data_IF_819222238930
#
_entry.id   IF_819222238930
#
_cell.length_a   1.000
_cell.length_b   1.000
_cell.length_c   1.000
_cell.angle_alpha   90.00
_cell.angle_beta   90.00
_cell.angle_gamma   90.00
#
_symmetry.space_group_name_H-M   'P 1'
#
loop_
_entity.id
_entity.type
_entity.pdbx_description
1 polymer ?
#
# COMPACT_ATOMS: atom_id res chain seq x y z
N UNK A 1 -23.16 10.07 2.88
CA UNK A 1 -23.94 8.77 1.69
C UNK A 1 -25.10 9.62 1.84
N UNK A 2 -25.50 9.45 0.25
CA UNK A 2 -26.63 10.27 -0.42
C UNK A 2 -27.56 9.60 -1.61
N UNK A 3 -28.71 9.80 -1.32
CA UNK A 3 -29.67 9.31 -2.06
C UNK A 3 -29.93 9.86 -3.77
N UNK A 4 -29.51 8.88 -4.51
CA UNK A 4 -30.01 9.85 -6.20
C UNK A 4 -31.54 9.65 -6.07
N UNK A 5 -32.09 10.24 -6.92
CA UNK A 5 -33.67 10.85 -7.53
C UNK A 5 -34.29 9.23 -7.72
N UNK A 6 -33.87 7.90 -8.14
CA UNK A 6 -34.06 7.22 -8.70
C UNK A 6 -34.01 5.79 -7.07
N UNK A 7 -33.69 6.73 -6.06
CA UNK A 7 -33.81 5.38 -4.97
C UNK A 7 -31.99 4.71 -4.40
N UNK A 8 -31.19 4.96 -6.34
CA UNK A 8 -30.03 4.23 -5.39
C UNK A 8 -28.97 5.36 -4.51
N UNK A 9 -28.37 4.35 -3.95
CA UNK A 9 -27.14 4.95 -3.16
C UNK A 9 -26.15 5.71 -4.02
N UNK A 10 -25.29 6.79 -3.49
CA UNK A 10 -24.07 7.54 -3.62
C UNK A 10 -23.24 8.11 -2.90
N UNK A 11 -21.92 7.68 -2.64
CA UNK A 11 -20.77 7.88 -2.01
C UNK A 11 -20.30 9.05 -2.76
N UNK A 12 -20.26 10.03 -1.77
CA UNK A 12 -19.86 11.52 -2.42
C UNK A 12 -18.44 11.70 -1.85
N UNK A 13 -17.23 11.53 -2.25
CA UNK A 13 -15.45 12.01 -1.55
C UNK A 13 -15.47 13.56 -2.43
N UNK A 14 -15.14 14.01 -1.64
CA UNK A 14 -14.55 15.59 -1.78
C UNK A 14 -12.80 15.33 -1.45
N UNK A 15 -11.97 15.94 -2.66
CA UNK A 15 -10.46 15.84 -2.59
C UNK A 15 -10.59 17.92 -2.42
N UNK A 16 -9.38 17.66 -1.66
CA UNK A 16 -9.03 19.28 -1.59
C UNK A 16 -8.31 19.19 -2.74
N UNK A 17 -7.80 20.14 -3.17
CA UNK A 17 -6.36 20.31 -4.04
C UNK A 17 -5.75 21.78 -3.86
N UNK A 18 -4.31 21.02 -3.93
CA UNK A 18 -3.45 22.10 -3.51
C UNK A 18 -3.75 23.64 -4.50
N UNK A 19 -3.26 25.05 -4.25
CA UNK A 19 -3.23 25.66 -5.27
C UNK A 19 -2.20 26.23 -6.06
N UNK A 20 -1.16 25.39 -5.64
CA UNK A 20 0.15 25.20 -6.56
C UNK A 20 0.13 23.56 -7.26
N UNK A 21 -1.04 22.92 -7.51
CA UNK A 21 -1.10 21.72 -8.10
C UNK A 21 -0.79 22.16 -9.79
N UNK A 22 0.02 21.35 -10.19
CA UNK A 22 0.49 21.19 -11.70
C UNK A 22 -0.18 19.92 -12.14
N UNK A 23 -1.55 19.92 -12.61
CA UNK A 23 -2.32 18.39 -13.05
C UNK A 23 -1.40 18.07 -13.59
N UNK A 24 -0.45 18.43 -14.85
CA UNK A 24 0.44 17.89 -15.63
C UNK A 24 1.23 16.65 -15.28
N UNK A 25 2.16 17.41 -13.89
CA UNK A 25 3.08 16.55 -12.94
C UNK A 25 2.33 15.39 -12.39
N UNK A 26 1.17 15.16 -12.22
CA UNK A 26 0.42 14.67 -11.21
C UNK A 26 0.29 13.24 -11.63
N UNK A 27 0.25 12.46 -11.01
CA UNK A 27 0.03 10.62 -11.31
C UNK A 27 -1.44 10.42 -11.25
N UNK A 28 -2.21 10.30 -11.61
CA UNK A 28 -3.62 10.16 -11.89
C UNK A 28 -4.11 8.91 -12.33
N UNK A 29 -3.29 7.92 -12.74
CA UNK A 29 -3.90 6.38 -13.48
C UNK A 29 -4.50 5.64 -12.38
N UNK A 30 -3.83 5.96 -10.86
CA UNK A 30 -4.08 5.06 -10.37
C UNK A 30 -4.35 5.50 -8.93
N UNK A 31 -5.42 6.39 -8.13
CA UNK A 31 -5.07 6.73 -6.98
C UNK A 31 -5.87 5.51 -5.74
N UNK A 32 -4.96 5.37 -4.75
CA UNK A 32 -5.18 3.85 -3.87
C UNK A 32 -5.78 5.19 -2.59
N UNK A 33 -6.79 4.38 -2.65
CA UNK A 33 -7.34 4.69 -1.21
C UNK A 33 -7.59 3.62 0.17
N UNK A 34 -7.38 4.34 0.90
CA UNK A 34 -7.44 3.42 2.48
C UNK A 34 -8.87 3.17 3.08
N UNK A 35 -9.55 1.67 3.19
CA UNK A 35 -10.66 1.67 3.91
C UNK A 35 -10.55 1.10 5.14
N UNK A 36 -9.20 1.55 6.15
CA UNK A 36 -9.12 0.25 7.05
C UNK A 36 -9.53 0.91 8.83
N UNK A 37 -10.49 1.90 8.82
CA UNK A 37 -10.48 2.55 10.40
C UNK A 37 -11.50 1.32 11.00
N UNK A 38 -12.43 1.16 10.05
CA UNK A 38 -13.62 0.49 10.51
C UNK A 38 -13.40 -0.95 10.06
N UNK A 39 -13.69 -2.63 10.61
CA UNK A 39 -13.63 -3.18 9.38
C UNK A 39 -14.83 -3.77 9.14
N UNK A 40 -15.91 -3.38 9.59
CA UNK A 40 -17.18 -4.14 8.74
C UNK A 40 -17.58 -2.83 7.68
N UNK A 41 -17.51 -1.95 8.45
CA UNK A 41 -17.74 -0.80 7.40
C UNK A 41 -17.08 -0.76 6.24
N UNK A 42 -15.58 -0.58 6.50
CA UNK A 42 -14.14 -1.07 5.54
C UNK A 42 -14.38 -1.48 4.39
N UNK A 43 -14.97 -3.11 5.00
CA UNK A 43 -15.26 -4.48 4.48
C UNK A 43 -16.18 -4.05 3.33
N UNK A 44 -17.33 -3.55 4.18
CA UNK A 44 -19.03 -3.46 3.11
C UNK A 44 -18.05 -2.39 1.75
N UNK A 45 -17.56 -1.18 2.66
CA UNK A 45 -16.87 -0.47 1.23
C UNK A 45 -16.20 -1.07 0.24
N UNK A 46 -15.25 -1.51 0.76
CA UNK A 46 -14.75 -2.24 -0.35
C UNK A 46 -15.29 -3.37 -1.02
N UNK A 47 -16.03 -4.02 -0.94
CA UNK A 47 -17.55 -5.01 -1.96
C UNK A 47 -18.16 -3.80 -2.70
N UNK A 48 -19.15 -2.64 -2.12
CA UNK A 48 -19.72 -2.09 -2.59
C UNK A 48 -18.72 -0.62 -3.94
N UNK A 49 -17.08 -0.45 -3.49
CA UNK A 49 -16.34 -0.38 -4.36
C UNK A 49 -16.23 -0.82 -5.68
N UNK A 50 -15.80 -2.02 -5.75
CA UNK A 50 -15.30 -2.93 -6.36
C UNK A 50 -16.03 -3.72 -7.23
N UNK A 51 -17.30 -3.45 -6.65
CA UNK A 51 -18.21 -4.80 -6.84
C UNK A 51 -19.82 -4.35 -7.49
N UNK A 52 -19.98 -3.37 -6.89
CA UNK A 52 -21.30 -2.87 -6.96
C UNK A 52 -21.58 -1.30 -7.30
N UNK A 53 -20.42 -0.78 -7.85
CA UNK A 53 -20.14 0.13 -8.85
C UNK A 53 -20.97 0.05 -9.72
N UNK A 54 -22.32 1.09 -9.92
CA UNK A 54 -23.14 2.13 -11.02
C UNK A 54 -22.27 2.51 -12.39
N UNK A 55 -22.04 3.32 -11.58
CA UNK A 55 -21.73 4.46 -12.66
C UNK A 55 -20.79 5.75 -11.52
N UNK A 56 -19.98 6.18 -12.38
CA UNK A 56 -18.91 7.58 -11.43
C UNK A 56 -19.16 8.67 -11.99
N UNK A 57 -19.28 9.79 -11.32
CA UNK A 57 -19.46 11.61 -11.94
C UNK A 57 -18.31 12.11 -11.32
N UNK A 58 -18.23 13.27 -11.53
CA UNK A 58 -17.42 14.06 -11.21
C UNK A 58 -17.75 15.71 -11.21
N UNK A 59 -17.92 16.41 -9.95
CA UNK A 59 -18.52 17.47 -10.08
C UNK A 59 -17.34 18.12 -9.59
N UNK A 60 -17.27 19.54 -10.53
CA UNK A 60 -16.03 20.64 -10.30
C UNK A 60 -16.52 21.49 -9.95
N UNK A 61 -15.74 22.94 -8.71
CA UNK A 61 -16.25 23.48 -8.11
C UNK A 61 -17.02 25.01 -9.18
N UNK A 62 -17.91 25.47 -8.89
CA UNK A 62 -19.03 26.50 -8.97
C UNK A 62 -19.21 25.97 -10.76
N UNK A 63 -19.45 24.48 -10.68
CA UNK A 63 -20.27 23.62 -11.97
C UNK A 63 -21.76 22.81 -11.11
N UNK A 64 -22.60 23.07 -11.35
CA UNK A 64 -23.92 23.04 -10.84
C UNK A 64 -24.30 20.95 -11.73
N UNK A 65 -23.77 21.24 -12.71
CA UNK A 65 -24.11 19.38 -13.15
C UNK A 65 -22.63 18.62 -13.28
N UNK A 66 -22.47 17.31 -13.31
CA UNK A 66 -21.74 16.48 -12.99
C UNK A 66 -21.02 15.93 -14.25
N UNK A 67 -20.19 15.15 -14.74
CA UNK A 67 -19.54 15.37 -15.78
C UNK A 67 -19.40 13.27 -15.25
N UNK A 68 -19.49 12.80 -16.21
CA UNK A 68 -19.73 11.32 -16.79
C UNK A 68 -18.20 10.88 -16.78
N UNK A 69 -17.65 10.03 -15.74
CA UNK A 69 -16.22 9.73 -15.54
C UNK A 69 -16.52 8.25 -15.96
N UNK A 70 -15.38 7.80 -16.98
CA UNK A 70 -15.10 5.87 -17.29
C UNK A 70 -14.30 6.05 -16.75
N UNK A 71 -14.25 5.46 -15.15
CA UNK A 71 -13.68 4.91 -14.24
C UNK A 71 -14.04 4.04 -13.27
N UNK A 72 -12.87 3.27 -12.80
CA UNK A 72 -13.56 1.99 -11.80
C UNK A 72 -12.13 2.16 -10.74
N UNK A 73 -12.89 1.12 -9.69
CA UNK A 73 -12.09 0.72 -8.19
C UNK A 73 -11.69 -0.74 -8.65
N UNK A 74 -10.44 -0.67 -8.78
CA UNK A 74 -9.92 -2.57 -8.30
C UNK A 74 -9.22 -2.60 -7.14
N UNK A 75 -9.48 -3.84 -6.80
CA UNK A 75 -8.59 -3.98 -5.32
C UNK A 75 -7.46 -3.78 -5.66
N UNK A 76 -6.27 -3.57 -4.12
CA UNK A 76 -4.87 -3.23 -4.21
C UNK A 76 -4.52 -4.39 -3.20
N UNK A 77 -3.12 -4.42 -3.00
CA UNK A 77 -2.51 -5.07 -2.05
C UNK A 77 -2.42 -6.62 -2.56
N UNK A 78 -3.03 -7.36 -3.91
CA UNK A 78 -2.38 -8.43 -4.63
C UNK A 78 -1.91 -8.38 -5.42
N UNK A 79 -0.77 -7.44 -6.10
CA UNK A 79 0.24 -7.04 -6.83
C UNK A 79 1.81 -7.77 -6.44
N UNK A 80 2.71 -8.13 -7.24
CA UNK A 80 3.69 -8.26 -7.14
C UNK A 80 4.65 -7.46 -6.00
N UNK A 81 3.80 -6.13 -6.73
CA UNK A 81 4.99 -4.97 -5.90
C UNK A 81 4.25 -4.44 -4.93
N UNK A 82 3.44 -5.03 -4.75
CA UNK A 82 2.48 -4.76 -3.03
C UNK A 82 3.21 -5.46 -1.80
N UNK A 83 3.56 -6.58 -2.25
CA UNK A 83 4.09 -7.72 -1.37
C UNK A 83 4.73 -6.75 -0.20
N UNK A 84 4.37 -7.49 0.93
CA UNK A 84 5.06 -7.05 2.79
C UNK A 84 6.56 -7.58 2.40
N UNK A 85 6.10 -8.92 2.17
CA UNK A 85 7.77 -9.50 2.71
C UNK A 85 8.65 -9.67 1.43
N UNK A 86 9.92 -9.91 1.39
CA UNK A 86 11.12 -10.01 0.29
C UNK A 86 10.73 -11.13 -0.16
N UNK A 87 10.87 -11.56 -1.03
CA UNK A 87 10.48 -12.76 -1.59
C UNK A 87 11.78 -13.83 -1.33
N UNK A 88 12.38 -14.86 -0.99
CA UNK A 88 13.15 -15.77 -0.89
C UNK A 88 13.05 -16.41 -2.35
N UNK A 89 13.82 -16.96 -2.39
CA UNK A 89 14.13 -17.42 -3.94
C UNK A 89 13.32 -18.88 -4.76
N UNK A 90 12.69 -19.30 -3.63
CA UNK A 90 11.79 -20.74 -3.82
C UNK A 90 10.63 -21.18 -3.18
N UNK A 91 10.09 -19.57 -2.40
CA UNK A 91 8.67 -19.19 -1.81
C UNK A 91 7.49 -19.21 -3.68
N UNK A 92 6.67 -20.27 -3.35
CA UNK A 92 5.01 -20.09 -3.86
C UNK A 92 4.53 -18.97 -4.01
N UNK A 93 4.08 -17.94 -4.90
CA UNK A 93 3.63 -16.82 -4.39
C UNK A 93 2.15 -17.01 -3.99
N UNK A 94 1.88 -17.96 -4.27
CA UNK A 94 0.08 -18.20 -3.96
C UNK A 94 0.00 -18.52 -2.55
N UNK A 95 0.90 -19.04 -1.49
CA UNK A 95 0.88 -19.25 -0.23
C UNK A 95 1.44 -17.92 0.47
N UNK A 96 1.91 -16.68 -0.50
CA UNK A 96 2.19 -15.39 0.58
C UNK A 96 0.96 -14.86 0.68
N UNK A 97 0.21 -14.92 -0.35
CA UNK A 97 -1.05 -13.77 -0.19
C UNK A 97 -2.22 -14.77 0.88
N UNK A 98 -2.00 -15.87 1.13
CA UNK A 98 -2.54 -16.81 2.55
C UNK A 98 -1.52 -16.12 3.72
N UNK A 99 -0.83 -16.19 3.92
CA UNK A 99 0.17 -15.77 4.86
C UNK A 99 -0.13 -14.27 5.17
N UNK A 100 -0.26 -13.39 3.98
CA UNK A 100 -0.26 -11.98 4.40
C UNK A 100 -1.97 -11.84 4.84
N UNK A 101 -2.86 -12.65 4.19
CA UNK A 101 -4.51 -12.27 4.68
C UNK A 101 -4.22 -13.17 6.05
N UNK A 102 -3.73 -13.93 6.61
CA UNK A 102 -3.73 -14.19 8.21
C UNK A 102 -3.01 -13.58 9.17
N UNK A 103 -1.55 -12.40 8.58
CA UNK A 103 -1.06 -12.10 9.74
C UNK A 103 -1.18 -10.53 9.75
N UNK A 104 -1.39 -9.79 8.38
CA UNK A 104 -1.91 -8.34 8.46
C UNK A 104 -2.76 -8.07 6.60
N UNK A 105 -4.29 -8.99 7.42
CA UNK A 105 -5.25 -8.35 6.79
C UNK A 105 -5.45 -6.81 5.77
N UNK A 106 -5.25 -6.12 6.73
CA UNK A 106 -5.45 -4.37 6.19
C UNK A 106 -4.60 -4.36 5.09
N UNK A 107 -3.63 -4.64 4.75
CA UNK A 107 -2.81 -4.35 3.36
C UNK A 107 -4.03 -5.23 2.16
N UNK A 108 -5.20 -5.63 2.22
CA UNK A 108 -5.99 -5.71 1.36
C UNK A 108 -6.93 -5.00 1.58
N UNK A 109 -7.34 -4.26 2.28
CA UNK A 109 -8.07 -2.64 2.45
C UNK A 109 -7.71 -1.83 1.58
N UNK A 110 -6.84 -2.18 0.42
CA UNK A 110 -6.61 -0.68 -0.43
C UNK A 110 -7.63 -1.06 -1.57
N UNK A 111 -8.16 -0.35 -1.90
CA UNK A 111 -8.77 0.08 -3.24
C UNK A 111 -8.19 0.92 -4.58
N UNK A 112 -8.16 1.05 -5.82
CA UNK A 112 -7.55 1.76 -6.48
C UNK A 112 -8.25 2.03 -7.55
N UNK A 113 -8.41 3.28 -7.80
CA UNK A 113 -9.75 4.48 -8.27
C UNK A 113 -8.87 4.93 -9.76
N UNK A 114 -9.17 4.00 -10.88
CA UNK A 114 -8.43 4.31 -12.08
C UNK A 114 -9.30 5.13 -13.17
N UNK A 115 -8.60 5.26 -14.11
CA UNK A 115 -9.33 6.36 -15.66
C UNK A 115 -9.49 7.72 -14.74
N UNK A 116 -8.91 8.35 -13.77
CA UNK A 116 -8.62 9.75 -13.39
C UNK A 116 -7.59 10.22 -14.44
N UNK A 117 -6.66 9.75 -15.00
CA UNK A 117 -6.01 10.47 -15.95
C UNK A 117 -7.18 10.84 -17.79
N UNK A 118 -7.86 10.18 -17.65
CA UNK A 118 -8.53 10.39 -18.83
C UNK A 118 -9.60 11.66 -18.38
N UNK A 119 -9.30 12.54 -17.31
CA UNK A 119 -9.77 13.94 -17.58
C UNK A 119 -8.46 15.10 -17.58
N UNK A 120 -9.29 15.77 -18.29
CA UNK A 120 -8.59 17.28 -17.72
C UNK A 120 -9.14 18.29 -16.46
N UNK A 121 -8.61 18.02 -15.44
CA UNK A 121 -8.90 19.15 -14.34
C UNK A 121 -8.57 20.17 -14.76
N UNK A 122 -9.15 21.13 -14.40
CA UNK A 122 -8.76 23.16 -14.28
C UNK A 122 -7.83 23.12 -13.57
N UNK A 123 -6.69 24.28 -13.99
CA UNK A 123 -5.90 24.77 -12.88
C UNK A 123 -6.50 25.29 -11.78
N UNK A 124 -5.62 25.56 -10.46
CA UNK A 124 -6.83 26.57 -9.26
C UNK A 124 -7.94 26.16 -9.11
N UNK A 125 -8.26 24.71 -8.82
CA UNK A 125 -9.59 24.24 -8.59
C UNK A 125 -8.96 24.09 -7.06
N UNK A 126 -9.74 23.87 -6.03
CA UNK A 126 -9.43 23.95 -4.61
C UNK A 126 -9.88 22.76 -4.36
N UNK A 127 -11.15 22.61 -4.86
CA UNK A 127 -11.71 20.83 -4.64
C UNK A 127 -12.33 20.56 -5.76
N UNK A 128 -12.35 18.99 -5.93
CA UNK A 128 -13.46 18.38 -6.98
C UNK A 128 -14.10 17.44 -5.73
N UNK A 129 -15.44 17.34 -6.76
CA UNK A 129 -16.00 16.00 -5.95
C UNK A 129 -16.39 14.84 -6.38
N UNK A 130 -16.18 13.50 -6.56
CA UNK A 130 -16.36 12.37 -7.04
C UNK A 130 -17.52 12.02 -6.60
N UNK A 131 -18.36 11.60 -7.08
CA UNK A 131 -19.71 10.98 -6.84
C UNK A 131 -19.79 9.19 -7.25
N UNK A 132 -20.06 8.46 -6.59
CA UNK A 132 -19.47 7.04 -6.77
C UNK A 132 -21.13 6.55 -6.81
N UNK A 133 -21.88 6.60 -7.63
CA UNK A 133 -23.39 5.66 -7.85
C UNK A 133 -23.51 4.60 -7.75
N UNK A 134 -23.52 3.37 -6.88
CA UNK A 134 -24.03 2.25 -6.33
C UNK A 134 -25.13 1.84 -7.42
N UNK A 135 -25.35 0.19 -7.48
CA UNK A 135 -26.29 -0.27 -8.10
C UNK A 135 -27.39 -0.55 -7.39
N UNK A 136 -26.79 -0.80 -6.19
CA UNK A 136 -28.04 -0.92 -4.74
C UNK A 136 -28.35 0.53 -3.76
N UNK A 137 -29.11 -0.06 -2.93
CA UNK A 137 -29.04 1.03 -1.33
C UNK A 137 -28.26 0.71 -0.71
N UNK A 138 -27.65 1.24 -0.08
CA UNK A 138 -26.51 1.18 0.71
C UNK A 138 -27.07 0.95 2.23
N UNK A 139 -26.21 -0.04 2.91
CA UNK A 139 -27.20 -0.48 4.34
C UNK A 139 -26.98 0.66 5.52
N UNK A 140 -28.18 1.48 5.78
CA UNK A 140 -28.29 2.65 6.74
C UNK A 140 -27.73 2.12 7.98
N UNK A 141 -27.10 1.15 8.67
CA UNK A 141 -26.47 0.28 9.65
C UNK A 141 -25.32 1.02 9.60
N UNK A 142 -24.52 0.59 8.31
CA UNK A 142 -23.46 0.97 8.40
C UNK A 142 -22.91 2.75 8.23
N UNK A 143 -21.58 3.27 9.34
CA UNK A 143 -21.80 4.98 9.52
C UNK A 143 -20.73 5.20 8.55
N UNK A 144 -21.14 6.02 7.33
CA UNK A 144 -19.74 6.34 6.96
C UNK A 144 -19.29 7.57 7.61
N UNK A 145 -18.37 7.66 7.37
CA UNK A 145 -17.71 9.20 7.81
C UNK A 145 -16.47 9.46 6.99
N UNK A 146 -15.91 11.00 7.09
CA UNK A 146 -14.63 11.28 6.22
C UNK A 146 -13.37 10.51 6.71
N UNK A 147 -13.30 9.90 7.56
CA UNK A 147 -12.28 9.17 8.34
C UNK A 147 -12.40 7.81 7.56
N UNK A 148 -13.37 7.34 7.47
CA UNK A 148 -13.84 5.82 6.80
C UNK A 148 -12.53 5.81 5.04
N UNK A 149 -12.33 6.39 4.47
CA UNK A 149 -11.31 6.73 3.74
C UNK A 149 -10.12 7.60 3.70
N UNK A 150 -9.25 6.78 3.34
CA UNK A 150 -7.70 7.77 3.77
C UNK A 150 -6.44 7.73 2.50
N UNK A 151 -6.47 9.06 2.20
CA UNK A 151 -5.26 8.64 1.06
C UNK A 151 -3.67 9.13 2.07
N UNK A 152 -2.90 8.45 0.85
CA UNK A 152 -1.60 9.05 1.29
C UNK A 152 -1.38 7.94 2.56
N UNK A 153 -1.76 6.68 2.41
CA UNK A 153 -1.59 5.78 3.38
C UNK A 153 -0.48 4.78 2.52
N UNK A 154 0.34 3.91 3.34
CA UNK A 154 1.23 3.06 3.12
C UNK A 154 1.31 1.76 3.89
N UNK A 155 1.44 0.27 4.00
CA UNK A 155 1.63 -0.55 5.13
C UNK A 155 3.53 -0.57 5.04
N UNK A 156 3.57 -0.47 6.85
CA UNK A 156 5.03 -0.52 6.67
C UNK A 156 5.41 -1.88 7.39
N UNK A 157 6.55 -2.71 7.32
CA UNK A 157 7.16 -3.53 7.93
C UNK A 157 8.14 -2.91 8.78
N UNK A 158 8.45 -3.20 10.11
CA UNK A 158 9.78 -2.82 10.88
C UNK A 158 10.83 -3.80 10.34
N UNK A 159 11.74 -4.08 9.33
CA UNK A 159 12.85 -4.29 8.77
C UNK A 159 13.95 -3.25 8.41
N UNK A 160 15.23 -3.10 8.89
CA UNK A 160 16.19 -2.41 9.08
C UNK A 160 17.60 -2.69 9.09
N UNK A 161 18.30 -2.21 8.36
CA UNK A 161 19.83 -2.28 8.05
C UNK A 161 20.65 -2.60 9.16
N UNK A 162 21.18 -3.73 9.74
CA UNK A 162 21.93 -3.64 10.66
C UNK A 162 23.63 -4.46 10.22
N UNK A 163 24.63 -3.85 10.55
CA UNK A 163 26.16 -4.31 10.29
C UNK A 163 26.51 -5.29 11.34
N UNK A 164 26.98 -6.59 10.36
CA UNK A 164 27.59 -7.78 11.18
C UNK A 164 29.19 -7.72 11.37
N UNK A 165 29.15 -8.38 11.95
CA UNK A 165 30.76 -8.31 12.41
C UNK A 165 31.47 -9.11 11.58
N UNK A 166 32.99 -9.04 10.64
CA UNK A 166 33.17 -9.48 9.70
C UNK A 166 33.83 -11.01 9.92
N UNK A 167 33.41 -12.30 8.92
CA UNK A 167 33.64 -13.19 9.34
C UNK A 167 35.29 -13.63 8.45
N UNK A 168 36.08 -14.47 9.44
CA UNK A 168 36.97 -14.88 8.69
C UNK A 168 36.93 -16.47 8.31
N UNK A 169 36.81 -16.43 7.09
CA UNK A 169 36.35 -17.89 6.39
C UNK A 169 37.63 -18.99 6.21
N UNK A 170 37.56 -20.09 7.40
CA UNK A 170 39.04 -20.54 7.05
C UNK A 170 38.54 -22.11 6.23
N UNK A 171 37.80 -22.22 5.69
CA UNK A 171 37.00 -23.12 4.96
C UNK A 171 37.48 -24.87 5.25
N UNK A 172 37.22 -24.72 6.97
CA UNK A 172 37.79 -26.50 7.45
C UNK A 172 36.02 -26.21 8.16
N UNK A 173 35.64 -25.10 8.68
CA UNK A 173 34.15 -25.28 8.98
C UNK A 173 33.12 -24.88 8.25
N UNK A 174 32.31 -26.04 8.25
CA UNK A 174 30.92 -26.00 7.39
C UNK A 174 30.05 -24.68 7.57
N UNK A 175 29.90 -24.04 8.90
CA UNK A 175 28.70 -23.33 9.46
C UNK A 175 29.54 -22.47 10.29
N UNK A 176 29.25 -21.03 10.36
CA UNK A 176 29.65 -19.66 10.82
C UNK A 176 28.95 -19.03 11.73
N UNK A 177 29.05 -18.29 12.43
CA UNK A 177 28.61 -17.95 13.89
C UNK A 177 27.96 -16.53 13.09
N UNK A 178 26.81 -15.86 12.69
CA UNK A 178 27.08 -14.15 12.44
C UNK A 178 26.43 -13.72 13.30
N UNK A 179 27.19 -12.84 13.62
CA UNK A 179 26.78 -11.61 14.70
C UNK A 179 26.26 -10.13 14.83
N UNK A 180 25.34 -9.68 14.77
CA UNK A 180 25.21 -8.05 14.54
C UNK A 180 26.07 -7.22 15.26
N UNK A 181 26.37 -5.97 15.27
CA UNK A 181 27.11 -5.17 15.49
C UNK A 181 26.66 -4.95 17.50
N UNK A 182 25.20 -4.62 17.21
CA UNK A 182 24.41 -4.37 18.01
C UNK A 182 23.27 -5.21 18.68
N UNK A 183 23.72 -6.32 18.73
CA UNK A 183 22.85 -7.52 19.73
C UNK A 183 22.23 -7.41 21.10
N UNK A 184 23.04 -6.31 21.59
CA UNK A 184 23.02 -6.37 23.12
C UNK A 184 22.02 -5.72 23.70
N UNK A 185 21.07 -5.14 22.80
CA UNK A 185 19.77 -4.53 23.21
C UNK A 185 18.66 -5.27 23.66
N UNK A 186 18.60 -6.80 23.15
CA UNK A 186 17.88 -8.15 23.48
C UNK A 186 16.76 -8.04 22.71
N UNK A 187 16.44 -6.80 21.38
CA UNK A 187 14.63 -6.72 20.83
C UNK A 187 15.42 -7.26 19.12
N UNK A 188 16.20 -8.08 19.14
CA UNK A 188 17.04 -7.44 17.71
C UNK A 188 17.40 -9.10 16.85
N UNK A 189 16.63 -9.29 15.75
CA UNK A 189 16.51 -10.83 15.83
C UNK A 189 17.01 -10.56 13.71
N UNK A 190 17.74 -11.55 13.41
CA UNK A 190 18.39 -11.44 12.22
C UNK A 190 16.69 -12.33 11.10
N UNK A 191 16.92 -11.09 10.36
CA UNK A 191 15.86 -11.88 9.34
C UNK A 191 16.11 -12.29 7.91
N UNK A 192 17.08 -11.86 7.33
CA UNK A 192 18.02 -12.35 6.11
C UNK A 192 19.33 -11.45 6.00
N UNK A 193 20.22 -12.61 5.60
CA UNK A 193 21.64 -11.87 5.20
C UNK A 193 22.09 -11.86 4.23
N UNK A 194 22.46 -10.76 3.62
CA UNK A 194 22.91 -10.20 2.23
C UNK A 194 24.85 -10.40 1.77
N UNK A 195 25.05 -11.46 1.12
CA UNK A 195 26.37 -11.25 1.23
C UNK A 195 27.20 -10.31 0.28
N UNK A 196 28.54 -9.91 0.56
CA UNK A 196 28.82 -8.48 -0.14
C UNK A 196 30.61 -9.23 -0.01
N UNK A 197 30.98 -9.35 -0.53
CA UNK A 197 32.70 -9.66 -0.55
C UNK A 197 33.70 -8.47 -0.65
N UNK A 198 34.45 -8.40 0.35
CA UNK A 198 35.23 -7.66 0.45
C UNK A 198 36.55 -8.35 0.40
N UNK A 199 37.23 -7.88 -0.41
CA UNK A 199 38.42 -8.59 -0.80
C UNK A 199 39.66 -7.59 -0.36
N UNK A 200 40.19 -8.22 0.78
CA UNK A 200 41.45 -7.64 1.24
C UNK A 200 43.15 -7.83 0.65
N UNK A 201 43.71 -6.87 0.18
CA UNK A 201 44.77 -7.23 -0.99
C UNK A 201 46.13 -7.70 -0.45
N UNK A 202 46.05 -8.04 1.29
CA UNK A 202 47.06 -8.84 1.43
C UNK A 202 46.99 -10.28 2.08
N UNK A 203 47.81 -11.15 1.71
CA UNK A 203 47.79 -12.23 1.58
C UNK A 203 46.59 -13.39 1.84
N UNK A 204 46.44 -13.00 0.38
CA UNK A 204 45.62 -14.40 -0.02
C UNK A 204 44.21 -14.82 1.06
N UNK A 205 43.42 -14.50 1.76
CA UNK A 205 42.80 -14.35 3.02
C UNK A 205 41.39 -13.71 2.16
N UNK A 206 40.36 -14.47 1.83
CA UNK A 206 39.08 -14.25 1.60
C UNK A 206 38.14 -13.45 3.16
N UNK A 207 37.91 -12.95 2.93
CA UNK A 207 37.23 -11.76 4.11
C UNK A 207 35.82 -11.35 3.44
N UNK A 208 34.45 -12.56 3.99
CA UNK A 208 33.21 -11.99 3.99
C UNK A 208 32.67 -11.35 4.93
N UNK A 209 32.30 -10.13 3.79
CA UNK A 209 31.90 -8.85 4.84
C UNK A 209 30.27 -9.00 4.55
N UNK A 210 29.59 -9.85 5.51
CA UNK A 210 28.22 -10.07 5.23
C UNK A 210 27.69 -8.49 5.79
N UNK A 211 26.84 -7.80 4.75
CA UNK A 211 26.02 -6.38 5.03
C UNK A 211 24.90 -6.58 4.00
N UNK A 212 23.41 -5.89 4.70
CA UNK A 212 23.11 -5.32 5.63
C UNK A 212 22.21 -6.75 5.99
N UNK A 213 22.38 -6.95 7.23
CA UNK A 213 21.46 -7.97 7.89
C UNK A 213 19.45 -7.13 7.93
N UNK A 214 19.13 -7.20 7.70
CA UNK A 214 17.23 -7.17 7.82
C UNK A 214 17.18 -7.76 9.16
N UNK A 215 16.45 -6.75 9.73
CA UNK A 215 16.56 -7.11 11.41
C UNK A 215 14.85 -6.53 11.96
N UNK A 216 13.86 -7.60 12.42
CA UNK A 216 12.67 -7.35 12.79
C UNK A 216 12.86 -6.99 14.52
N UNK A 217 11.75 -5.98 14.63
CA UNK A 217 11.27 -5.40 16.56
C UNK A 217 10.52 -6.43 16.66
N UNK A 218 10.43 -7.17 17.75
CA UNK A 218 9.08 -7.80 17.98
C UNK A 218 8.73 -6.62 19.07
N UNK A 219 7.70 -5.99 18.74
CA UNK A 219 6.90 -4.81 19.82
C UNK A 219 6.20 -5.93 21.15
#
# INVERSE_FOLDING_TARGET
MTAEPDGRSALRLRFACSELADWSQTDLRRLALYLGEDAVTGSALHLWLTRRQAALYLRLPGQTERVSLDGYFSPGGFSEEDRLWPKGESAFSGYQLLLEYFTFREKFMFVQLNGLENITLPAGISHFTLEVVFSEVWQSDLPVSASSLRLHCVPVINLFTLEADPLTISGLESEYLLRPKRLQDGHTEIYSGRQRDRLRAHRGRRAMCLSPAFVTRAG
#
